data_IF_232370018671
#
_entry.id   IF_232370018671
#
_cell.length_a   1.000
_cell.length_b   1.000
_cell.length_c   1.000
_cell.angle_alpha   90.00
_cell.angle_beta   90.00
_cell.angle_gamma   90.00
#
_symmetry.space_group_name_H-M   'P 1'
#
loop_
_entity.id
_entity.type
_entity.pdbx_description
1 polymer ?
#
# COMPACT_ATOMS: atom_id res chain seq x y z
N UNK A 1 -7.23 13.68 7.89
CA UNK A 1 -7.19 12.89 7.13
C UNK A 1 -7.12 12.90 5.42
N UNK A 2 -9.12 13.65 5.00
CA UNK A 2 -8.79 14.33 3.92
C UNK A 2 -7.80 15.25 3.41
N UNK A 3 -7.57 16.22 4.22
CA UNK A 3 -6.65 17.57 3.77
C UNK A 3 -5.01 16.84 3.34
N UNK A 4 -4.97 15.80 3.94
CA UNK A 4 -3.75 14.97 3.65
C UNK A 4 -3.67 14.43 2.32
N UNK A 5 -4.83 13.90 1.94
CA UNK A 5 -5.02 12.88 0.38
C UNK A 5 -5.15 13.95 -0.63
N UNK A 6 -5.62 15.55 -0.26
CA UNK A 6 -5.85 16.50 -0.83
C UNK A 6 -4.26 17.22 -1.47
N UNK A 7 -3.34 17.23 -0.10
CA UNK A 7 -2.30 17.69 -0.48
C UNK A 7 -1.36 17.25 -1.11
N UNK A 8 -1.32 15.87 -1.21
CA UNK A 8 -0.60 14.85 -2.10
C UNK A 8 -1.62 14.27 -3.32
N UNK A 9 -2.07 14.93 -3.74
CA UNK A 9 -2.68 14.72 -4.99
C UNK A 9 -3.89 13.32 -5.32
N UNK A 10 -4.34 12.44 -4.15
CA UNK A 10 -4.58 10.98 -4.29
C UNK A 10 -5.96 11.70 -4.30
N UNK A 11 -6.97 12.78 -3.76
CA UNK A 11 -7.89 13.14 -4.25
C UNK A 11 -8.23 14.86 -4.54
N UNK A 12 -8.84 15.21 -5.65
CA UNK A 12 -9.34 16.73 -5.63
C UNK A 12 -10.89 16.68 -5.73
N UNK A 13 -11.21 18.39 -5.23
CA UNK A 13 -12.78 18.65 -4.94
C UNK A 13 -12.75 19.37 -6.06
N UNK A 14 -14.37 18.99 -6.39
CA UNK A 14 -14.85 20.18 -8.02
C UNK A 14 -15.60 20.96 -6.77
N UNK A 15 -16.19 22.47 -7.33
CA UNK A 15 -16.76 23.55 -7.39
C UNK A 15 -17.88 23.54 -6.88
N UNK A 16 -18.65 22.19 -6.39
CA UNK A 16 -19.37 21.44 -5.51
C UNK A 16 -19.12 20.73 -4.40
N UNK A 17 -17.88 21.27 -3.60
CA UNK A 17 -17.45 20.15 -2.59
C UNK A 17 -17.29 18.88 -2.77
N UNK A 18 -18.03 17.94 -3.99
CA UNK A 18 -17.70 16.52 -3.95
C UNK A 18 -16.21 16.33 -4.49
N UNK A 19 -15.63 15.08 -3.14
CA UNK A 19 -14.36 14.45 -3.80
C UNK A 19 -14.27 13.80 -4.68
N UNK A 20 -13.56 14.06 -5.55
CA UNK A 20 -13.67 13.40 -7.01
C UNK A 20 -11.68 12.33 -6.97
N UNK A 21 -11.79 10.78 -6.78
CA UNK A 21 -10.35 10.13 -7.18
C UNK A 21 -9.76 10.86 -8.72
N UNK A 22 -8.77 11.28 -7.88
CA UNK A 22 -7.85 11.67 -9.51
C UNK A 22 -8.05 10.40 -10.35
N UNK A 23 -8.02 10.19 -11.31
CA UNK A 23 -7.50 8.78 -12.26
C UNK A 23 -5.89 8.06 -12.35
N UNK A 24 -5.10 8.63 -10.81
CA UNK A 24 -3.92 8.37 -10.56
C UNK A 24 -3.78 7.33 -10.02
N UNK A 25 -3.94 6.31 -10.48
CA UNK A 25 -3.86 5.17 -9.94
C UNK A 25 -1.54 5.24 -9.66
N UNK A 26 -1.67 5.70 -8.43
CA UNK A 26 -0.07 5.78 -8.05
C UNK A 26 0.53 4.54 -7.70
N UNK A 27 0.54 3.83 -8.71
CA UNK A 27 1.54 2.57 -8.72
C UNK A 27 3.19 3.61 -8.96
N UNK A 28 3.95 3.13 -8.01
CA UNK A 28 5.14 3.57 -7.74
C UNK A 28 5.97 3.13 -9.11
N UNK A 29 5.62 3.99 -10.52
CA UNK A 29 6.52 3.57 -11.29
C UNK A 29 8.19 3.88 -11.70
N UNK A 30 8.52 3.30 -12.00
CA UNK A 30 10.76 3.31 -12.14
C UNK A 30 11.04 4.73 -12.21
N UNK A 31 10.51 5.49 -13.09
CA UNK A 31 10.69 6.98 -13.22
C UNK A 31 10.42 8.06 -11.73
N UNK A 32 10.43 7.77 -10.92
CA UNK A 32 10.24 8.50 -9.25
C UNK A 32 11.11 8.18 -9.03
N UNK A 33 11.84 9.62 -8.40
CA UNK A 33 13.20 9.79 -7.55
C UNK A 33 13.17 8.74 -6.07
N UNK A 34 13.70 7.95 -6.26
CA UNK A 34 13.73 6.88 -5.22
C UNK A 34 13.87 7.22 -3.68
N UNK A 35 14.34 8.63 -3.29
CA UNK A 35 14.06 9.39 -1.81
C UNK A 35 12.43 9.21 -1.91
N UNK A 36 11.50 10.19 -2.91
CA UNK A 36 10.31 10.28 -3.01
C UNK A 36 9.29 8.97 -2.65
N UNK A 37 9.92 8.16 -3.07
CA UNK A 37 9.32 6.70 -2.92
C UNK A 37 9.45 6.37 -1.65
N UNK A 38 10.62 6.34 -1.01
CA UNK A 38 11.01 6.26 0.44
C UNK A 38 10.22 6.96 1.13
N UNK A 39 10.02 8.18 1.27
CA UNK A 39 9.21 9.21 1.75
C UNK A 39 8.09 8.25 1.72
N UNK A 40 6.99 8.41 0.50
CA UNK A 40 5.92 7.47 0.55
C UNK A 40 5.61 6.29 1.61
N UNK A 41 6.20 5.50 0.59
CA UNK A 41 6.05 4.11 1.78
C UNK A 41 6.42 4.58 3.83
N UNK A 42 6.97 5.45 3.59
CA UNK A 42 7.45 5.85 4.98
C UNK A 42 6.24 6.44 5.81
N UNK A 43 5.31 7.11 4.68
CA UNK A 43 4.20 7.77 5.16
C UNK A 43 2.65 6.63 5.31
N UNK A 44 3.11 6.07 4.44
CA UNK A 44 2.37 5.04 4.36
C UNK A 44 2.31 4.06 5.68
N UNK A 45 3.48 3.70 6.35
CA UNK A 45 3.73 3.07 7.09
C UNK A 45 3.56 3.59 8.84
N UNK A 46 3.47 5.31 8.32
CA UNK A 46 3.33 5.48 9.73
C UNK A 46 1.81 5.59 10.22
N UNK A 47 0.59 5.84 8.60
CA UNK A 47 -0.54 5.83 8.85
C UNK A 47 -0.85 4.55 8.86
N UNK A 48 -1.01 3.77 8.63
CA UNK A 48 -0.64 2.06 9.27
C UNK A 48 -0.23 1.77 10.83
N UNK A 49 0.41 2.76 11.29
CA UNK A 49 0.97 1.88 12.73
C UNK A 49 -0.06 2.78 13.80
N UNK A 50 -0.73 4.20 12.70
CA UNK A 50 -1.40 4.82 14.10
C UNK A 50 -3.56 4.07 13.81
N UNK A 51 -3.25 3.26 12.28
CA UNK A 51 -4.99 3.08 12.47
C UNK A 51 -4.92 1.87 13.52
N UNK A 52 -3.90 0.75 13.93
CA UNK A 52 -3.89 -0.12 14.30
C UNK A 52 -4.44 -0.13 15.88
N UNK A 53 -4.61 1.29 16.09
CA UNK A 53 -4.78 1.76 17.39
C UNK A 53 -6.60 2.71 17.60
N UNK A 54 -6.69 3.33 16.43
CA UNK A 54 -7.85 4.39 15.72
C UNK A 54 -9.14 3.73 15.22
N UNK A 55 -8.79 2.21 14.33
CA UNK A 55 -9.61 1.77 13.75
C UNK A 55 -10.07 0.21 14.56
N UNK A 56 -11.48 -0.25 14.83
CA UNK A 56 -11.87 -1.33 15.13
C UNK A 56 -11.23 -2.66 14.40
N UNK A 57 -11.18 -3.56 15.01
CA UNK A 57 -10.63 -4.86 14.30
C UNK A 57 -11.49 -5.30 13.19
N UNK A 58 -12.75 -5.26 13.35
CA UNK A 58 -13.58 -5.28 11.97
C UNK A 58 -13.64 -4.83 11.23
N UNK A 59 -13.11 -3.24 11.41
CA UNK A 59 -12.73 -2.57 10.00
C UNK A 59 -11.15 -2.52 9.59
N UNK A 60 -10.60 -2.91 10.19
CA UNK A 60 -9.03 -3.50 9.20
C UNK A 60 -8.25 -4.85 9.45
N UNK A 61 -7.70 -4.70 8.50
CA UNK A 61 -6.82 -6.07 8.57
C UNK A 61 -5.32 -6.03 8.36
N UNK A 62 -4.99 -6.65 9.57
CA UNK A 62 -3.65 -6.50 9.57
C UNK A 62 -3.04 -7.91 10.09
N UNK A 63 -2.24 -8.42 8.95
CA UNK A 63 -1.71 -9.66 8.97
C UNK A 63 -0.43 -9.82 8.13
N UNK A 64 0.47 -10.84 9.60
CA UNK A 64 1.65 -10.62 9.22
C UNK A 64 2.31 -12.21 9.95
N UNK A 65 3.27 -12.72 9.05
CA UNK A 65 4.09 -13.64 9.43
C UNK A 65 5.67 -13.72 9.39
N UNK A 66 6.33 -14.27 9.86
CA UNK A 66 7.64 -14.62 9.86
C UNK A 66 7.95 -16.10 8.94
N UNK A 67 8.78 -16.16 8.27
CA UNK A 67 9.37 -17.06 7.61
C UNK A 67 10.59 -17.06 7.33
N UNK A 68 11.28 -18.61 6.79
CA UNK A 68 12.42 -19.30 6.77
C UNK A 68 12.46 -19.41 5.43
N UNK A 69 13.32 -18.73 4.48
CA UNK A 69 13.14 -18.80 3.30
C UNK A 69 14.63 -18.93 2.46
N UNK A 70 14.82 -19.91 1.56
CA UNK A 70 15.83 -19.66 0.81
C UNK A 70 15.64 -18.40 -0.30
N UNK A 71 16.85 -17.71 -0.58
CA UNK A 71 16.95 -16.21 -1.44
C UNK A 71 16.73 -16.77 -2.90
N UNK A 72 16.94 -17.76 -3.16
CA UNK A 72 16.50 -18.24 -4.48
C UNK A 72 14.93 -18.49 -4.80
N UNK A 73 14.21 -18.20 -3.96
CA UNK A 73 12.77 -18.09 -3.84
C UNK A 73 12.42 -16.54 -4.14
N UNK A 74 12.74 -15.47 -3.78
CA UNK A 74 12.91 -14.47 -3.53
C UNK A 74 12.29 -13.44 -4.75
N UNK A 75 12.75 -13.58 -5.76
CA UNK A 75 11.94 -13.06 -7.41
C UNK A 75 10.89 -13.83 -7.47
N UNK A 76 10.45 -14.63 -7.17
CA UNK A 76 8.92 -16.07 -7.01
C UNK A 76 8.15 -14.88 -6.23
N UNK A 77 8.20 -14.89 -5.13
CA UNK A 77 7.34 -14.04 -3.95
C UNK A 77 7.44 -12.93 -4.28
N UNK A 78 8.34 -12.14 -4.93
CA UNK A 78 7.72 -10.59 -5.72
C UNK A 78 6.85 -10.87 -6.93
N UNK A 79 6.95 -11.40 -7.32
CA UNK A 79 6.26 -11.92 -8.66
C UNK A 79 4.73 -11.91 -7.86
N UNK A 80 4.79 -13.02 -7.16
CA UNK A 80 3.36 -13.76 -6.35
C UNK A 80 2.73 -12.00 -5.95
N UNK A 81 3.25 -11.43 -5.07
CA UNK A 81 2.51 -10.18 -4.33
C UNK A 81 2.80 -8.87 -5.26
N UNK A 82 2.89 -8.99 -6.46
CA UNK A 82 2.80 -8.11 -7.44
C UNK A 82 1.10 -8.32 -8.49
N UNK A 83 1.18 -9.72 -8.43
CA UNK A 83 0.10 -10.25 -9.47
C UNK A 83 -0.97 -10.09 -8.89
N UNK A 84 -1.16 -10.72 -6.97
CA UNK A 84 -2.19 -10.11 -6.13
C UNK A 84 -2.41 -9.35 -6.32
N UNK A 85 -1.60 -8.09 -5.79
CA UNK A 85 -1.39 -6.77 -5.67
C UNK A 85 -2.47 -5.80 -6.95
N UNK A 86 -2.44 -6.32 -8.28
CA UNK A 86 -2.89 -6.33 -9.72
C UNK A 86 -4.21 -6.75 -9.34
N UNK A 87 -4.53 -8.04 -9.18
CA UNK A 87 -5.70 -8.65 -8.85
C UNK A 87 -6.40 -8.03 -7.73
N UNK A 88 -6.36 -7.66 -6.82
CA UNK A 88 -6.88 -6.37 -5.62
C UNK A 88 -7.13 -5.54 -6.27
N UNK A 89 -6.43 -4.93 -6.79
CA UNK A 89 -6.72 -3.40 -7.88
C UNK A 89 -8.34 -3.58 -8.50
N UNK A 90 -8.04 -4.41 -9.35
CA UNK A 90 -8.82 -5.09 -10.25
C UNK A 90 -10.02 -5.22 -9.46
N UNK A 91 -9.97 -6.40 -8.39
CA UNK A 91 -11.73 -6.83 -8.00
C UNK A 91 -11.79 -4.98 -7.10
N UNK A 92 -11.07 -4.58 -6.73
CA UNK A 92 -11.84 -3.12 -5.61
C UNK A 92 -12.00 -2.22 -6.81
N UNK A 93 -12.08 -2.78 -8.14
CA UNK A 93 -12.56 -1.03 -8.87
C UNK A 93 -13.11 -1.45 -10.25
N UNK A 94 -13.67 -3.04 -10.34
CA UNK A 94 -14.42 -3.68 -11.10
C UNK A 94 -16.32 -3.18 -10.73
N UNK A 95 -16.31 -3.06 -9.57
CA UNK A 95 -17.80 -3.01 -9.19
C UNK A 95 -18.04 -1.59 -8.04
N UNK A 96 -18.83 -0.82 -8.24
CA UNK A 96 -19.28 0.57 -7.93
C UNK A 96 -18.68 1.51 -8.06
N UNK A 97 -18.03 2.04 -9.49
CA UNK A 97 -16.81 2.75 -10.32
C UNK A 97 -17.19 3.90 -9.89
N UNK A 98 -19.03 4.14 -9.81
CA UNK A 98 -19.50 5.31 -10.23
C UNK A 98 -20.02 6.52 -8.74
N UNK A 99 -19.42 5.82 -7.82
CA UNK A 99 -19.78 6.33 -6.50
C UNK A 99 -18.60 6.13 -5.52
N UNK A 100 -17.73 6.29 -5.75
CA UNK A 100 -16.50 5.73 -4.35
C UNK A 100 -16.43 6.48 -3.19
N UNK A 101 -16.75 5.44 -2.15
CA UNK A 101 -17.70 6.78 -0.69
C UNK A 101 -16.55 6.53 0.26
N UNK A 102 -15.40 5.88 0.11
CA UNK A 102 -14.79 5.45 1.22
C UNK A 102 -13.11 5.60 0.51
N UNK A 103 -11.72 5.43 1.13
CA UNK A 103 -10.49 5.49 0.79
C UNK A 103 -9.96 4.37 1.69
N UNK A 104 -9.55 3.17 0.99
CA UNK A 104 -8.85 2.23 1.35
C UNK A 104 -7.62 2.71 1.28
N UNK A 105 -6.24 2.35 2.42
CA UNK A 105 -4.79 2.07 2.14
C UNK A 105 -4.12 0.62 2.10
N UNK A 106 -4.00 -0.09 0.86
CA UNK A 106 -3.50 -1.21 1.13
C UNK A 106 -1.43 -1.31 1.04
N UNK A 107 -0.82 -1.32 2.19
CA UNK A 107 0.54 -1.60 2.04
C UNK A 107 0.93 -2.86 2.28
N UNK A 108 1.72 -3.54 1.20
CA UNK A 108 2.27 -4.98 1.47
C UNK A 108 3.71 -4.78 1.49
N UNK A 109 4.77 -4.97 2.43
CA UNK A 109 6.10 -5.16 2.73
C UNK A 109 6.49 -6.47 2.85
N UNK A 110 7.50 -6.78 1.98
CA UNK A 110 7.79 -8.01 2.17
C UNK A 110 9.80 -7.60 2.10
N UNK A 111 10.31 -7.95 3.15
CA UNK A 111 11.93 -7.55 3.41
C UNK A 111 12.39 -8.20 4.37
N UNK A 112 13.92 -8.63 3.81
CA UNK A 112 14.83 -9.57 4.90
C UNK A 112 14.84 -9.16 5.87
N UNK A 113 14.76 -9.81 7.23
CA UNK A 113 15.00 -9.23 8.85
C UNK A 113 16.11 -9.38 9.19
N UNK A 114 16.70 -10.55 8.83
CA UNK A 114 18.39 -10.64 8.84
C UNK A 114 18.88 -10.40 8.09
N UNK A 115 20.36 -9.86 8.61
CA UNK A 115 21.64 -10.62 7.68
C UNK A 115 21.81 -11.92 7.54
N UNK A 116 22.45 -12.60 7.01
CA UNK A 116 22.70 -14.51 6.84
C UNK A 116 23.35 -14.41 8.16
N UNK A 117 22.70 -15.63 8.68
CA UNK A 117 23.09 -16.41 10.02
C UNK A 117 24.42 -17.08 9.60
N UNK A 118 25.66 -16.47 9.72
CA UNK A 118 26.63 -17.44 9.66
C UNK A 118 26.27 -18.71 9.85
N UNK A 119 26.67 -20.04 9.11
CA UNK A 119 25.84 -21.19 9.52
C UNK A 119 26.99 -22.09 10.79
N UNK A 120 27.56 -21.17 11.14
CA UNK A 120 28.66 -21.62 12.63
C UNK A 120 28.25 -20.88 13.70
N UNK A 121 27.34 -20.19 13.62
CA UNK A 121 26.87 -19.91 15.27
C UNK A 121 26.15 -20.84 15.92
#
# INVERSE_FOLDING_TARGET
KIRHLESHGFINRDENSKVQRTNKVISTTHEVSSSLIKTLHQQMLKIASEEIYQQDVKDRYFSSMFLTASPKKIDRAKQLLNDFRSEFDKMMTEEDADEPTEVYQLGLQFFKMTQLIPKDL
#
